data_IF_195645361883
#
_entry.id   IF_195645361883
#
_cell.length_a   1.000
_cell.length_b   1.000
_cell.length_c   1.000
_cell.angle_alpha   90.00
_cell.angle_beta   90.00
_cell.angle_gamma   90.00
#
_symmetry.space_group_name_H-M   'P 1'
#
loop_
_entity.id
_entity.type
_entity.pdbx_description
1 polymer ?
#
# COMPACT_ATOMS: atom_id res chain seq x y z
N UNK A 1 48.56 9.76 -21.61
CA UNK A 1 46.76 9.77 -21.56
C UNK A 1 46.33 10.54 -20.13
N UNK A 2 45.87 10.91 -19.90
CA UNK A 2 44.84 11.63 -18.65
C UNK A 2 43.58 11.09 -18.95
N UNK A 3 43.02 10.10 -18.29
CA UNK A 3 41.71 10.23 -18.18
C UNK A 3 40.95 11.06 -17.71
N UNK A 4 40.31 11.87 -18.41
CA UNK A 4 39.22 12.93 -17.38
C UNK A 4 38.43 11.77 -16.67
N UNK A 5 38.51 11.84 -15.64
CA UNK A 5 37.30 11.32 -14.72
C UNK A 5 36.10 12.40 -14.60
N UNK A 6 35.15 12.06 -15.46
CA UNK A 6 33.79 12.86 -15.48
C UNK A 6 33.37 12.98 -14.31
N UNK A 7 33.50 14.29 -13.48
CA UNK A 7 32.72 14.60 -12.61
C UNK A 7 31.58 14.10 -12.72
N UNK A 8 30.82 13.27 -12.16
CA UNK A 8 29.24 13.09 -12.37
C UNK A 8 28.72 14.05 -11.23
N UNK A 9 27.78 14.98 -11.25
CA UNK A 9 27.18 16.12 -10.82
C UNK A 9 26.54 15.63 -9.44
N UNK A 10 26.97 15.84 -8.15
CA UNK A 10 25.60 15.75 -7.23
C UNK A 10 24.50 15.11 -7.47
N UNK A 11 23.51 13.83 -7.27
CA UNK A 11 22.83 13.95 -6.94
C UNK A 11 21.64 14.66 -5.83
N UNK A 12 20.57 15.31 -6.83
CA UNK A 12 19.95 16.68 -6.79
C UNK A 12 18.41 16.02 -5.80
N UNK A 13 17.95 15.91 -4.50
CA UNK A 13 16.67 15.55 -3.97
C UNK A 13 15.86 16.87 -3.90
N UNK A 14 15.11 15.92 -3.92
CA UNK A 14 13.16 16.92 -3.02
C UNK A 14 13.13 16.51 -2.03
N UNK A 15 12.53 16.92 -0.91
CA UNK A 15 11.93 15.92 -0.07
C UNK A 15 10.84 17.10 0.91
N UNK A 16 9.67 17.04 1.28
CA UNK A 16 8.53 17.55 2.16
C UNK A 16 8.85 17.23 3.34
N UNK A 17 9.76 16.36 4.00
CA UNK A 17 10.20 15.78 5.07
C UNK A 17 11.07 16.41 5.84
N UNK A 18 11.02 16.47 6.84
CA UNK A 18 12.70 16.90 7.57
C UNK A 18 12.54 15.28 8.36
N UNK A 19 13.25 14.15 8.31
CA UNK A 19 13.25 13.18 9.13
C UNK A 19 14.59 12.40 8.41
N UNK A 20 14.70 11.45 8.89
CA UNK A 20 15.83 10.11 8.63
C UNK A 20 15.87 9.94 7.10
N UNK A 21 15.39 10.33 6.50
CA UNK A 21 15.30 10.43 4.91
C UNK A 21 15.99 11.24 4.16
N UNK A 22 15.72 12.19 5.05
CA UNK A 22 16.43 13.50 4.46
C UNK A 22 18.00 13.89 4.53
N UNK A 23 18.41 13.33 6.65
CA UNK A 23 19.71 13.22 6.95
C UNK A 23 20.25 11.63 6.17
N UNK A 24 19.79 10.34 5.61
CA UNK A 24 20.53 9.69 4.65
C UNK A 24 20.81 10.45 3.69
N UNK A 25 20.22 11.04 2.66
CA UNK A 25 20.56 11.76 1.28
C UNK A 25 21.83 13.01 2.11
N UNK A 26 21.97 13.57 2.53
CA UNK A 26 22.79 14.85 3.27
C UNK A 26 23.53 14.16 3.61
N UNK A 27 23.27 12.86 4.07
CA UNK A 27 24.96 11.90 4.56
C UNK A 27 25.66 11.45 3.63
N UNK A 28 24.84 10.78 2.26
CA UNK A 28 25.72 10.65 0.94
C UNK A 28 25.94 11.66 0.23
N UNK A 29 26.09 12.79 0.78
CA UNK A 29 26.40 13.82 -0.15
C UNK A 29 25.62 14.29 -1.01
N UNK A 30 24.64 14.00 -1.34
CA UNK A 30 23.39 14.31 -1.92
C UNK A 30 23.27 16.09 -1.72
N UNK A 31 22.82 16.71 -2.79
CA UNK A 31 22.45 18.28 -2.28
C UNK A 31 21.10 18.18 -2.63
N UNK A 32 19.91 19.20 -1.66
CA UNK A 32 18.83 19.27 -1.73
C UNK A 32 18.22 20.43 -2.49
N UNK A 33 16.85 20.30 -3.24
CA UNK A 33 16.51 21.68 -4.32
C UNK A 33 15.51 21.99 -3.89
N UNK A 34 14.75 22.74 -4.16
CA UNK A 34 13.54 23.18 -4.08
C UNK A 34 12.57 22.95 -5.50
N UNK A 35 13.65 23.20 -6.46
CA UNK A 35 13.25 23.08 -7.87
C UNK A 35 12.01 21.87 -7.70
N UNK A 36 11.35 22.47 -8.62
CA UNK A 36 9.68 21.72 -8.91
C UNK A 36 10.00 20.52 -10.07
N UNK A 37 11.14 20.89 -10.88
CA UNK A 37 11.62 20.11 -12.60
C UNK A 37 12.68 19.58 -12.23
N UNK A 38 14.24 20.23 -11.39
CA UNK A 38 15.28 19.73 -11.36
C UNK A 38 15.74 19.08 -10.36
N UNK A 39 15.39 17.75 -10.12
CA UNK A 39 15.77 16.54 -9.14
C UNK A 39 15.69 15.15 -9.96
N UNK A 40 16.64 14.45 -9.01
CA UNK A 40 17.01 13.15 -9.36
C UNK A 40 16.09 12.29 -8.71
N UNK A 41 15.91 12.59 -7.52
CA UNK A 41 15.07 12.06 -6.38
C UNK A 41 14.26 12.59 -6.00
N UNK A 42 12.71 12.45 -5.48
CA UNK A 42 11.84 13.31 -4.94
C UNK A 42 11.38 12.42 -3.58
N UNK A 43 11.11 12.39 -2.91
CA UNK A 43 10.97 11.50 -1.40
C UNK A 43 9.71 12.96 -1.04
N UNK A 44 8.05 12.89 -1.28
CA UNK A 44 7.27 13.64 -0.79
C UNK A 44 5.97 12.84 -0.74
N UNK A 45 5.15 13.78 0.10
CA UNK A 45 3.86 13.55 0.56
C UNK A 45 2.84 12.88 -0.62
N UNK A 46 1.82 12.25 -0.44
CA UNK A 46 0.59 12.08 -1.55
C UNK A 46 0.20 13.54 -2.02
N UNK A 47 0.29 14.61 -1.25
CA UNK A 47 -0.52 15.53 -1.45
C UNK A 47 0.13 16.73 -2.24
N UNK A 48 1.70 16.42 -2.21
CA UNK A 48 2.68 16.71 -3.41
C UNK A 48 2.44 16.06 -4.72
N UNK A 49 1.94 14.56 -4.53
CA UNK A 49 1.96 14.22 -5.75
C UNK A 49 0.46 14.60 -6.33
N UNK A 50 -0.34 15.07 -5.51
CA UNK A 50 -1.84 15.15 -6.33
C UNK A 50 -1.86 16.21 -6.90
N UNK A 51 -1.16 17.68 -6.65
CA UNK A 51 -0.68 18.68 -7.13
C UNK A 51 -0.15 18.72 -8.09
N UNK A 52 1.01 18.05 -8.54
CA UNK A 52 2.47 18.00 -9.52
C UNK A 52 2.06 17.47 -10.31
N UNK A 53 1.91 15.82 -9.89
CA UNK A 53 1.50 14.68 -10.67
C UNK A 53 1.22 14.70 -12.49
N UNK A 54 0.02 15.93 -12.24
CA UNK A 54 -0.93 16.36 -13.41
C UNK A 54 0.06 17.18 -14.28
N UNK A 55 0.24 18.26 -13.61
CA UNK A 55 1.14 19.44 -14.02
C UNK A 55 2.45 18.95 -14.56
N UNK A 56 3.16 17.72 -14.24
CA UNK A 56 4.51 17.10 -14.75
C UNK A 56 4.08 16.30 -16.39
N UNK A 57 2.95 16.88 -17.08
CA UNK A 57 2.85 16.31 -17.84
C UNK A 57 3.27 15.41 -19.05
N UNK A 58 4.25 16.34 -19.28
CA UNK A 58 5.10 15.20 -20.04
C UNK A 58 6.15 14.46 -19.48
N UNK A 59 5.50 13.23 -18.39
CA UNK A 59 6.02 12.68 -17.55
C UNK A 59 7.43 13.24 -16.73
N UNK A 60 8.22 12.28 -15.78
CA UNK A 60 9.14 12.30 -15.42
C UNK A 60 10.70 11.82 -16.30
N UNK A 61 11.42 12.88 -16.58
CA UNK A 61 12.93 12.01 -16.95
C UNK A 61 13.33 10.70 -16.77
N UNK A 62 14.00 10.79 -17.58
CA UNK A 62 14.47 8.75 -17.51
C UNK A 62 15.13 8.27 -16.11
N UNK A 63 15.85 9.68 -15.36
CA UNK A 63 16.75 9.76 -14.49
C UNK A 63 15.98 10.00 -13.31
N UNK A 64 14.88 10.55 -13.18
CA UNK A 64 14.08 11.01 -12.04
C UNK A 64 13.49 9.73 -11.22
N UNK A 65 12.92 9.85 -10.05
CA UNK A 65 13.26 8.81 -9.48
C UNK A 65 12.09 9.32 -8.16
N UNK A 66 11.13 8.62 -7.94
CA UNK A 66 9.83 9.41 -6.72
C UNK A 66 9.21 8.50 -5.82
N UNK A 67 9.08 8.76 -4.29
CA UNK A 67 8.64 7.29 -3.45
C UNK A 67 7.14 7.00 -3.71
N UNK A 68 6.86 7.22 -5.30
CA UNK A 68 4.83 6.89 -5.12
C UNK A 68 5.00 7.03 -6.33
N UNK A 69 3.68 6.11 -6.55
CA UNK A 69 3.04 5.89 -8.47
C UNK A 69 1.53 6.36 -8.21
N UNK A 70 1.28 6.63 -9.63
CA UNK A 70 -0.40 7.27 -9.42
C UNK A 70 -1.34 6.43 -8.68
N UNK A 71 -1.55 5.23 -8.77
CA UNK A 71 -2.67 4.66 -8.42
C UNK A 71 -2.43 3.49 -7.14
N UNK A 72 -1.42 4.60 -5.90
CA UNK A 72 -0.73 3.45 -5.12
C UNK A 72 -2.22 2.99 -4.25
N UNK A 73 -2.70 3.57 -4.33
CA UNK A 73 -4.33 3.18 -3.69
C UNK A 73 -4.64 1.82 -3.67
N UNK A 74 -3.98 1.36 -4.73
CA UNK A 74 -4.36 -0.12 -5.42
C UNK A 74 -4.19 -1.03 -4.50
N UNK A 75 -2.72 -1.04 -4.33
CA UNK A 75 -2.10 -1.48 -3.28
C UNK A 75 -1.78 -0.88 -1.63
N UNK A 76 -2.02 -0.23 -1.22
CA UNK A 76 -2.18 0.72 -0.23
C UNK A 76 -3.19 0.14 0.68
N UNK A 77 -4.79 0.99 0.05
CA UNK A 77 -5.48 0.43 0.94
C UNK A 77 -6.00 -1.11 1.07
N UNK A 78 -6.00 -1.41 2.29
CA UNK A 78 -6.72 -2.74 2.84
C UNK A 78 -7.40 -3.50 1.69
N UNK A 79 -8.65 -2.50 1.33
CA UNK A 79 -10.09 -3.01 0.81
C UNK A 79 -9.32 -3.33 -0.90
N UNK A 80 -8.76 -2.39 -1.58
CA UNK A 80 -8.57 -2.47 -2.65
C UNK A 80 -7.41 -3.59 -3.08
N UNK A 81 -6.56 -3.87 -2.65
CA UNK A 81 -5.92 -5.26 -1.62
C UNK A 81 -6.24 -6.22 -2.34
N UNK A 82 -7.23 -6.44 -1.23
CA UNK A 82 -7.77 -8.04 -1.43
C UNK A 82 -8.60 -8.25 -2.88
N UNK A 83 -10.07 -6.95 -3.32
CA UNK A 83 -10.12 -6.90 -4.66
C UNK A 83 -9.35 -7.37 -5.79
N UNK A 84 -8.41 -6.60 -5.55
CA UNK A 84 -7.27 -6.72 -6.74
C UNK A 84 -6.69 -8.20 -6.78
N UNK A 85 -6.61 -8.56 -5.85
CA UNK A 85 -5.51 -10.19 -5.36
C UNK A 85 -6.42 -11.24 -5.95
N UNK A 86 -7.61 -10.84 -5.31
CA UNK A 86 -8.78 -11.90 -5.29
C UNK A 86 -9.13 -12.13 -6.92
N UNK A 87 -9.02 -10.64 -7.53
CA UNK A 87 -9.35 -10.51 -8.86
C UNK A 87 -8.30 -11.36 -9.72
N UNK A 88 -7.18 -11.13 -9.53
CA UNK A 88 -6.47 -11.75 -10.13
C UNK A 88 -5.81 -13.25 -9.92
N UNK A 89 -5.98 -13.97 -9.14
CA UNK A 89 -6.32 -14.83 -8.71
C UNK A 89 -7.41 -15.82 -9.45
N UNK A 90 -8.78 -14.92 -9.73
CA UNK A 90 -10.21 -16.02 -10.22
C UNK A 90 -9.91 -16.09 -12.12
N UNK A 91 -8.98 -14.46 -12.52
CA UNK A 91 -8.59 -14.47 -13.48
C UNK A 91 -7.73 -15.76 -14.37
N UNK A 92 -6.69 -16.17 -13.43
CA UNK A 92 -5.61 -17.12 -13.33
C UNK A 92 -6.14 -18.39 -13.54
N UNK A 93 -6.91 -18.92 -12.84
CA UNK A 93 -8.16 -19.45 -12.83
C UNK A 93 -8.39 -19.84 -13.85
N UNK A 94 -9.45 -18.63 -14.29
CA UNK A 94 -10.20 -19.14 -15.75
C UNK A 94 -9.09 -19.59 -17.22
N UNK A 95 -8.21 -19.27 -16.66
CA UNK A 95 -7.10 -19.26 -18.15
C UNK A 95 -6.86 -20.67 -17.99
N UNK A 96 -6.80 -21.78 -16.86
CA UNK A 96 -6.21 -22.92 -16.42
C UNK A 96 -4.93 -22.94 -16.03
N UNK A 97 -4.59 -21.59 -15.35
CA UNK A 97 -3.13 -21.35 -14.60
C UNK A 97 -3.20 -21.77 -13.22
N UNK A 98 -3.80 -22.67 -12.98
CA UNK A 98 -3.84 -22.98 -11.35
C UNK A 98 -2.38 -23.01 -10.55
N UNK A 99 -1.45 -23.41 -11.22
CA UNK A 99 -0.25 -23.05 -10.02
C UNK A 99 0.66 -21.90 -9.90
N UNK A 100 0.14 -20.57 -10.63
CA UNK A 100 0.15 -19.10 -10.85
C UNK A 100 -0.99 -18.63 -9.65
N UNK A 101 -2.30 -19.22 -9.66
CA UNK A 101 -3.27 -19.19 -9.19
C UNK A 101 -3.45 -19.16 -7.64
N UNK A 102 -2.56 -20.64 -7.06
CA UNK A 102 -2.25 -21.27 -6.11
C UNK A 102 -1.06 -19.70 -5.34
N UNK A 103 0.07 -19.20 -5.79
CA UNK A 103 0.88 -18.00 -5.84
C UNK A 103 0.40 -16.76 -4.96
N UNK A 104 -0.80 -17.06 -5.69
CA UNK A 104 -1.45 -15.47 -4.54
C UNK A 104 -2.87 -16.16 -3.23
N UNK A 105 -2.70 -17.01 -2.86
CA UNK A 105 -2.94 -17.73 -1.55
C UNK A 105 -2.26 -17.42 -0.11
N UNK A 106 -1.89 -16.26 -0.97
CA UNK A 106 -0.89 -15.97 0.61
C UNK A 106 -1.48 -14.82 1.44
N UNK A 107 -2.31 -14.53 1.43
CA UNK A 107 -3.68 -13.79 2.52
C UNK A 107 -4.63 -14.16 3.33
N UNK A 108 -4.82 -14.14 4.25
CA UNK A 108 -5.79 -14.64 5.19
C UNK A 108 -7.49 -14.44 4.32
N UNK A 109 -8.13 -15.85 4.89
CA UNK A 109 -9.52 -15.29 4.55
C UNK A 109 -10.37 -13.45 4.92
N UNK A 110 -10.80 -12.62 4.21
CA UNK A 110 -10.67 -11.32 3.92
C UNK A 110 -12.32 -11.10 4.00
N UNK A 111 -13.10 -10.62 4.07
CA UNK A 111 -14.16 -9.83 4.27
C UNK A 111 -14.60 -8.72 4.50
N UNK A 112 -15.06 -7.87 3.25
CA UNK A 112 -14.67 -5.80 3.66
C UNK A 112 -16.41 -5.79 4.12
N UNK A 113 -16.57 -5.48 5.15
CA UNK A 113 -17.77 -5.15 6.12
C UNK A 113 -18.12 -3.55 5.77
N UNK A 114 -19.44 -3.33 5.25
CA UNK A 114 -20.68 -4.28 5.30
C UNK A 114 -20.89 -4.98 4.31
N UNK A 115 -20.35 -4.85 3.06
CA UNK A 115 -20.85 -5.59 2.01
C UNK A 115 -20.32 -7.17 1.91
N UNK A 116 -19.40 -7.60 2.65
CA UNK A 116 -19.15 -9.08 2.54
C UNK A 116 -19.82 -9.72 4.18
N UNK A 117 -21.04 -9.06 4.89
CA UNK A 117 -21.01 -9.31 6.26
C UNK A 117 -22.04 -10.86 6.28
N UNK A 118 -22.99 -10.96 5.56
CA UNK A 118 -22.89 -12.47 4.98
C UNK A 118 -22.15 -13.56 5.12
N UNK A 119 -21.42 -13.60 4.02
CA UNK A 119 -20.29 -14.48 3.68
C UNK A 119 -19.24 -14.84 5.01
N UNK A 120 -19.05 -13.31 5.77
CA UNK A 120 -18.56 -13.13 7.07
C UNK A 120 -18.76 -14.34 7.96
N UNK A 121 -20.29 -13.82 7.96
CA UNK A 121 -20.94 -14.88 9.55
C UNK A 121 -21.02 -16.20 8.88
N UNK A 122 -20.81 -16.83 7.79
CA UNK A 122 -21.13 -18.46 7.44
C UNK A 122 -19.68 -18.60 7.51
N UNK A 123 -18.55 -18.69 7.49
CA UNK A 123 -17.18 -18.43 7.50
C UNK A 123 -16.99 -18.82 9.10
N UNK A 124 -17.49 -17.55 9.67
CA UNK A 124 -17.29 -17.63 11.37
C UNK A 124 -17.58 -18.72 11.89
N UNK A 125 -19.29 -19.28 11.23
CA UNK A 125 -19.58 -20.66 11.95
C UNK A 125 -18.75 -21.86 11.64
N UNK A 126 -17.70 -21.52 10.94
CA UNK A 126 -17.15 -22.69 10.50
C UNK A 126 -15.82 -22.93 11.19
N UNK A 127 -15.63 -21.89 11.44
CA UNK A 127 -14.47 -22.00 13.18
C UNK A 127 -15.22 -22.83 14.75
N UNK A 128 -13.62 -22.49 15.05
CA UNK A 128 -13.57 -22.85 16.35
C UNK A 128 -14.51 -21.65 17.44
N UNK A 129 -15.14 -21.53 18.28
CA UNK A 129 -15.93 -21.30 19.43
C UNK A 129 -15.06 -19.70 19.88
N UNK A 130 -13.43 -20.42 20.18
CA UNK A 130 -12.34 -19.24 20.31
C UNK A 130 -11.51 -18.75 19.58
N UNK A 131 -11.88 -19.11 18.17
CA UNK A 131 -10.87 -18.70 16.53
C UNK A 131 -11.38 -16.69 17.21
N UNK A 132 -9.79 -16.42 17.27
CA UNK A 132 -9.92 -15.00 17.09
C UNK A 132 -9.80 -14.31 15.51
N UNK A 133 -10.61 -13.40 15.50
CA UNK A 133 -10.68 -12.23 14.21
C UNK A 133 -9.75 -11.16 14.68
N UNK A 134 -9.76 -10.36 13.65
CA UNK A 134 -9.25 -8.87 13.82
C UNK A 134 -9.84 -8.46 12.73
N UNK A 135 -10.58 -7.05 13.38
CA UNK A 135 -11.19 -5.72 12.71
C UNK A 135 -10.04 -4.76 12.37
N UNK A 136 -9.80 -4.43 11.09
CA UNK A 136 -8.92 -3.21 10.37
C UNK A 136 -9.67 -2.36 9.95
N UNK A 137 -10.27 -0.74 10.25
CA UNK A 137 -10.68 0.09 9.51
C UNK A 137 -9.73 0.17 8.08
N UNK A 138 -10.37 0.41 6.98
CA UNK A 138 -10.26 0.58 5.80
C UNK A 138 -9.16 1.71 5.47
N UNK A 139 -9.67 2.95 6.14
CA UNK A 139 -9.04 4.28 5.53
C UNK A 139 -8.24 4.85 6.88
N UNK A 140 -7.76 3.31 7.64
CA UNK A 140 -7.22 4.24 8.93
C UNK A 140 -5.79 3.22 9.17
N UNK A 141 -4.24 4.35 9.18
CA UNK A 141 -3.52 3.43 9.69
C UNK A 141 -2.75 3.25 10.94
N UNK A 142 -1.34 3.13 11.20
CA UNK A 142 -0.70 3.06 12.26
C UNK A 142 -1.57 2.53 13.38
N UNK A 143 -2.27 1.44 12.90
CA UNK A 143 -2.79 0.61 14.01
C UNK A 143 -4.46 1.31 14.59
N UNK A 144 -4.69 2.70 14.30
CA UNK A 144 -5.73 3.38 15.00
C UNK A 144 -6.91 2.13 14.69
N UNK A 145 -7.75 1.94 15.87
CA UNK A 145 -9.12 1.29 15.44
C UNK A 145 -9.14 0.23 14.84
N UNK A 146 -7.95 -0.58 15.10
CA UNK A 146 -7.44 -2.51 14.85
C UNK A 146 -7.88 -3.03 16.12
N UNK A 147 -9.15 -3.82 16.36
CA UNK A 147 -8.99 -4.51 16.81
C UNK A 147 -9.30 -6.04 17.11
N UNK A 148 -9.09 -6.98 18.14
CA UNK A 148 -9.40 -8.62 18.31
C UNK A 148 -10.87 -8.75 19.02
N UNK A 149 -11.34 -9.72 18.39
CA UNK A 149 -12.61 -10.52 18.95
C UNK A 149 -12.81 -11.52 18.40
N UNK A 150 -13.60 -12.31 19.04
CA UNK A 150 -14.31 -13.54 19.23
C UNK A 150 -15.96 -14.03 18.94
N UNK A 151 -16.57 -12.63 19.35
CA UNK A 151 -18.15 -12.68 19.63
C UNK A 151 -18.48 -12.30 17.93
N UNK A 152 -19.50 -12.61 17.70
CA UNK A 152 -20.07 -11.61 16.85
C UNK A 152 -20.94 -10.86 16.61
N UNK A 153 -21.20 -10.49 17.93
CA UNK A 153 -21.92 -9.57 18.40
C UNK A 153 -20.62 -8.27 18.92
N UNK A 154 -19.46 -7.95 18.79
CA UNK A 154 -18.38 -7.24 18.70
C UNK A 154 -18.52 -6.52 17.69
N UNK A 155 -18.37 -7.44 16.37
CA UNK A 155 -18.43 -6.83 15.19
C UNK A 155 -19.43 -5.89 15.01
N UNK A 156 -20.74 -6.29 15.39
CA UNK A 156 -21.91 -5.11 15.10
C UNK A 156 -21.99 -3.62 16.21
N UNK A 157 -21.00 -3.65 17.02
CA UNK A 157 -21.09 -2.17 17.79
C UNK A 157 -20.18 -1.17 17.12
N UNK A 158 -19.58 -1.69 16.26
CA UNK A 158 -18.35 -1.30 15.16
C UNK A 158 -19.30 0.35 14.33
N UNK A 159 -19.29 1.32 14.55
CA UNK A 159 -19.72 2.48 14.18
C UNK A 159 -18.42 2.70 13.20
N UNK A 160 -17.73 1.95 12.39
CA UNK A 160 -16.39 2.13 11.85
C UNK A 160 -16.69 1.65 10.27
N UNK A 161 -17.62 2.36 9.52
CA UNK A 161 -17.47 2.22 8.39
C UNK A 161 -16.90 1.11 7.49
N UNK A 162 -16.42 1.21 7.04
CA UNK A 162 -15.75 -0.23 5.76
C UNK A 162 -14.70 -0.71 6.59
N UNK A 163 -14.87 -2.06 7.16
CA UNK A 163 -13.69 -2.53 7.78
C UNK A 163 -13.46 -3.91 7.07
N UNK A 164 -12.12 -4.45 7.60
CA UNK A 164 -12.03 -5.68 7.19
C UNK A 164 -12.22 -7.02 8.45
N UNK A 165 -12.72 -7.87 8.34
CA UNK A 165 -12.52 -9.21 9.18
C UNK A 165 -11.68 -9.84 8.49
N UNK A 166 -10.59 -10.74 9.35
CA UNK A 166 -9.71 -11.69 8.85
C UNK A 166 -9.86 -12.45 9.58
N UNK A 167 -10.46 -14.01 9.17
CA UNK A 167 -10.36 -15.22 9.30
C UNK A 167 -8.73 -15.24 9.66
N UNK A 168 -8.19 -16.16 10.65
CA UNK A 168 -7.44 -16.80 10.99
C UNK A 168 -7.02 -17.98 10.22
N UNK A 169 -5.46 -18.16 9.88
CA UNK A 169 -5.20 -19.20 9.03
C UNK A 169 -5.27 -20.60 9.82
N UNK A 170 -6.13 -21.69 8.99
CA UNK A 170 -6.02 -23.07 9.81
C UNK A 170 -4.49 -23.19 10.28
#
# INVERSE_FOLDING_TARGET
MQQRSSRRRPVRFRTTFHNCVRDLFEARGWVETESDTDWDVAWVDKDWIRENLDALSGGFAEHQRINHFRNHYELTRKDNLIKNLKRTQRALLREGLEEEAAAYDFFPGTYTLPADYGLFVEEYKTHPPNAIWIMKPVGKAQGKGIFLFNRLSESSDCNLGLALALAPKP
#
